data_IF_382693488984
#
_entry.id   IF_382693488984
#
_cell.length_a   1.000
_cell.length_b   1.000
_cell.length_c   1.000
_cell.angle_alpha   90.00
_cell.angle_beta   90.00
_cell.angle_gamma   90.00
#
_symmetry.space_group_name_H-M   'P 1'
#
loop_
_entity.id
_entity.type
_entity.pdbx_description
1 polymer ?
#
# COMPACT_ATOMS: atom_id res chain seq x y z
N UNK A 1 -3.68 0.20 22.93
CA UNK A 1 -4.52 -1.19 21.78
C UNK A 1 -3.71 -2.63 22.46
N UNK A 2 -4.38 -3.42 22.68
CA UNK A 2 -3.72 -4.92 22.75
C UNK A 2 -3.70 -5.12 21.23
N UNK A 3 -2.35 -5.44 20.97
CA UNK A 3 -2.06 -5.94 19.19
C UNK A 3 -2.03 -7.65 20.05
N UNK A 4 -3.26 -7.86 19.07
CA UNK A 4 -3.84 -9.44 19.21
C UNK A 4 -3.17 -10.61 19.76
N UNK A 5 -1.96 -10.06 20.28
CA UNK A 5 -0.73 -11.55 20.80
C UNK A 5 -1.32 -12.60 21.55
N UNK A 6 -1.03 -13.98 20.78
CA UNK A 6 -1.62 -14.74 21.64
C UNK A 6 -1.16 -14.90 23.36
N UNK A 7 -1.90 -15.55 23.84
CA UNK A 7 -1.15 -15.22 25.62
C UNK A 7 -0.11 -16.16 25.67
N UNK A 8 0.70 -17.43 24.86
CA UNK A 8 1.80 -18.01 24.91
C UNK A 8 2.87 -17.06 23.96
N UNK A 9 2.56 -15.97 23.17
CA UNK A 9 3.27 -15.11 22.53
C UNK A 9 4.04 -14.08 23.66
N UNK A 10 2.61 -13.60 24.56
CA UNK A 10 2.34 -12.72 25.42
C UNK A 10 3.43 -13.32 26.70
N UNK A 11 3.35 -14.41 26.86
CA UNK A 11 3.99 -14.98 28.28
C UNK A 11 5.09 -15.21 27.99
N UNK A 12 5.85 -15.44 26.24
CA UNK A 12 7.71 -15.21 25.81
C UNK A 12 7.86 -14.27 25.81
N UNK A 13 7.06 -13.05 25.48
CA UNK A 13 7.56 -11.83 25.37
C UNK A 13 7.89 -11.11 27.10
N UNK A 14 7.47 -11.84 28.16
CA UNK A 14 7.61 -11.21 29.52
C UNK A 14 8.91 -11.62 29.60
N UNK A 15 9.68 -12.45 29.41
CA UNK A 15 10.86 -13.36 29.79
C UNK A 15 12.07 -12.78 29.73
N UNK A 16 13.02 -12.77 30.61
CA UNK A 16 14.17 -12.35 30.58
C UNK A 16 15.00 -12.17 29.64
N UNK A 17 14.71 -13.63 28.10
CA UNK A 17 15.28 -13.48 26.88
C UNK A 17 14.14 -14.06 26.03
N UNK A 18 14.25 -13.21 25.00
CA UNK A 18 13.27 -13.32 23.88
C UNK A 18 13.67 -13.44 22.63
N UNK A 19 14.38 -14.82 21.88
CA UNK A 19 14.17 -14.44 20.11
C UNK A 19 13.30 -14.03 19.38
N UNK A 20 13.46 -12.77 18.64
CA UNK A 20 12.41 -12.17 17.84
C UNK A 20 13.14 -12.52 16.70
N UNK A 21 11.90 -12.60 15.68
CA UNK A 21 12.36 -12.51 14.29
C UNK A 21 11.21 -11.90 13.47
N UNK A 22 11.58 -11.27 12.78
CA UNK A 22 11.19 -10.06 11.84
C UNK A 22 10.88 -10.57 10.48
N UNK A 23 9.72 -10.51 9.82
CA UNK A 23 8.82 -11.13 8.79
C UNK A 23 8.31 -10.07 7.63
N UNK A 24 9.06 -9.82 6.25
CA UNK A 24 8.68 -8.99 5.65
C UNK A 24 7.89 -9.81 4.34
N UNK A 25 6.68 -9.71 4.01
CA UNK A 25 5.86 -9.82 2.87
C UNK A 25 6.05 -8.28 1.65
N UNK A 26 6.61 -8.64 0.72
CA UNK A 26 6.75 -7.65 -0.49
C UNK A 26 6.08 -8.37 -1.67
N UNK A 27 4.92 -7.40 -2.01
CA UNK A 27 4.34 -7.56 -3.19
C UNK A 27 4.66 -6.93 -4.09
N UNK A 28 5.27 -7.71 -5.39
CA UNK A 28 5.54 -7.03 -7.27
C UNK A 28 4.59 -7.45 -7.48
N UNK A 29 4.73 -6.85 -8.44
CA UNK A 29 3.99 -7.33 -9.89
C UNK A 29 3.86 -8.61 -10.73
N UNK A 30 5.47 -9.06 -10.35
CA UNK A 30 5.37 -10.27 -10.93
C UNK A 30 5.38 -11.85 -10.14
N UNK A 31 4.89 -11.39 -8.82
CA UNK A 31 4.89 -12.07 -7.35
C UNK A 31 4.88 -11.55 -6.27
N UNK A 32 4.85 -12.33 -4.98
CA UNK A 32 5.40 -12.17 -3.69
C UNK A 32 6.05 -12.49 -3.54
N UNK A 33 7.50 -11.78 -2.83
CA UNK A 33 8.48 -12.53 -2.10
C UNK A 33 8.26 -12.10 -0.29
N UNK A 34 9.09 -13.05 -0.01
CA UNK A 34 8.18 -13.64 1.67
C UNK A 34 10.11 -13.78 2.25
N UNK A 35 10.46 -12.66 3.08
CA UNK A 35 12.05 -12.69 3.81
C UNK A 35 11.57 -12.79 5.64
N UNK A 36 12.53 -13.00 5.90
CA UNK A 36 12.76 -13.00 7.27
C UNK A 36 14.24 -12.60 8.06
N UNK A 37 14.19 -11.72 8.96
CA UNK A 37 15.70 -11.31 9.24
C UNK A 37 16.60 -12.29 9.91
N UNK A 38 16.41 -14.02 10.39
CA UNK A 38 16.97 -15.44 10.71
C UNK A 38 17.37 -15.84 9.73
N UNK A 39 18.56 -16.58 10.25
CA UNK A 39 18.95 -17.84 9.01
C UNK A 39 17.67 -18.76 8.63
N UNK A 40 18.10 -19.56 7.78
CA UNK A 40 17.36 -20.85 7.15
C UNK A 40 15.42 -20.39 6.62
N UNK A 41 14.80 -21.13 6.82
CA UNK A 41 13.83 -20.82 6.13
C UNK A 41 12.48 -21.57 7.29
N UNK A 42 11.58 -20.67 7.38
CA UNK A 42 10.46 -20.83 8.17
C UNK A 42 9.07 -21.04 7.15
N UNK A 43 8.46 -21.67 7.77
CA UNK A 43 7.59 -22.30 7.12
C UNK A 43 5.86 -21.86 7.70
N UNK A 44 5.13 -20.68 7.30
CA UNK A 44 3.48 -20.81 7.80
C UNK A 44 2.93 -20.02 6.80
N UNK A 45 2.09 -20.01 7.37
CA UNK A 45 0.51 -19.65 6.13
C UNK A 45 0.41 -20.51 5.04
N UNK A 46 1.18 -21.04 5.38
CA UNK A 46 1.02 -21.93 3.83
C UNK A 46 2.22 -21.54 2.89
N UNK A 47 3.13 -20.89 3.13
CA UNK A 47 4.49 -19.91 2.04
C UNK A 47 5.39 -20.31 3.44
N UNK A 48 6.74 -20.59 2.67
CA UNK A 48 7.79 -20.35 2.57
C UNK A 48 8.79 -19.07 2.85
N UNK A 49 9.10 -18.87 4.04
CA UNK A 49 9.82 -17.52 4.33
C UNK A 49 11.20 -17.93 4.27
N UNK A 50 12.31 -16.93 3.23
CA UNK A 50 13.74 -16.74 3.15
C UNK A 50 14.24 -16.07 4.15
N UNK A 51 15.42 -16.89 4.70
CA UNK A 51 16.34 -15.78 5.52
C UNK A 51 17.41 -14.99 4.72
N UNK A 52 16.99 -13.76 4.73
CA UNK A 52 18.41 -13.09 4.36
C UNK A 52 19.12 -12.65 4.81
N UNK A 53 19.94 -13.70 5.95
CA UNK A 53 20.89 -13.70 6.71
C UNK A 53 20.75 -12.64 7.49
N UNK A 54 22.03 -12.73 7.96
CA UNK A 54 22.54 -11.57 9.03
C UNK A 54 22.91 -10.50 8.97
N UNK A 55 22.44 -9.88 7.74
CA UNK A 55 22.17 -8.29 7.04
C UNK A 55 20.80 -7.68 7.02
N UNK A 56 19.90 -8.48 7.40
CA UNK A 56 18.33 -7.86 7.07
C UNK A 56 18.18 -7.72 8.22
N UNK A 57 17.86 -6.23 8.25
CA UNK A 57 17.47 -5.60 9.47
C UNK A 57 15.84 -4.50 9.34
N UNK A 58 15.48 -4.19 10.01
CA UNK A 58 14.12 -3.59 10.31
C UNK A 58 14.22 -2.33 10.81
N UNK A 59 14.14 -1.05 10.50
CA UNK A 59 14.44 -0.02 10.97
C UNK A 59 13.46 0.07 12.28
N UNK A 60 13.23 0.80 13.47
CA UNK A 60 12.27 0.58 14.20
C UNK A 60 10.48 1.48 13.71
N UNK A 61 9.60 0.42 14.29
CA UNK A 61 7.99 1.07 14.02
C UNK A 61 7.89 2.05 14.81
N UNK A 62 7.66 3.17 14.14
CA UNK A 62 6.69 4.26 15.22
C UNK A 62 5.05 3.77 14.83
N UNK A 63 4.60 4.25 16.25
CA UNK A 63 3.21 4.84 15.76
C UNK A 63 2.92 5.88 16.85
N UNK A 64 2.10 6.66 16.24
CA UNK A 64 1.93 8.00 17.06
C UNK A 64 0.10 8.36 16.98
N UNK A 65 -0.30 9.06 17.44
CA UNK A 65 -2.31 9.33 17.50
C UNK A 65 -2.58 10.51 17.11
N UNK A 66 -1.43 10.63 16.48
CA UNK A 66 -1.49 11.87 15.28
C UNK A 66 -1.55 11.06 13.47
N UNK A 67 -2.09 11.90 12.97
CA UNK A 67 -2.51 11.40 11.16
C UNK A 67 -1.01 11.51 10.70
N UNK A 68 0.00 11.64 10.98
CA UNK A 68 1.00 11.45 10.26
C UNK A 68 1.42 10.28 9.60
N UNK A 69 2.53 10.00 8.52
CA UNK A 69 3.25 8.70 7.63
C UNK A 69 4.24 8.67 8.73
N UNK A 70 4.10 7.64 8.79
CA UNK A 70 5.58 6.94 9.49
C UNK A 70 5.95 5.92 8.23
N UNK A 71 7.38 6.41 8.00
CA UNK A 71 7.93 5.33 7.52
C UNK A 71 9.14 4.01 8.16
N UNK A 72 9.68 3.54 7.37
CA UNK A 72 10.16 2.10 8.07
C UNK A 72 11.56 1.92 6.98
N UNK A 73 12.12 1.55 7.47
CA UNK A 73 13.02 0.88 6.31
C UNK A 73 13.46 -0.06 6.77
N UNK A 74 13.37 -1.13 5.71
CA UNK A 74 13.93 -2.37 5.31
C UNK A 74 15.06 -2.73 4.41
N UNK A 75 16.32 -3.28 5.41
CA UNK A 75 17.63 -3.57 5.14
C UNK A 75 17.64 -5.52 4.24
N UNK A 76 17.46 -5.18 3.55
CA UNK A 76 17.73 -6.49 3.04
C UNK A 76 19.16 -6.81 2.32
N UNK A 77 19.88 -8.19 2.42
CA UNK A 77 21.38 -8.46 1.69
C UNK A 77 20.70 -8.49 0.27
N UNK A 78 21.54 -8.05 -0.24
CA UNK A 78 21.69 -7.23 -2.01
C UNK A 78 21.93 -8.78 -2.96
N UNK A 79 22.19 -10.10 -2.12
CA UNK A 79 23.14 -11.23 -2.59
C UNK A 79 21.74 -12.16 -3.63
N UNK A 80 20.26 -11.93 -3.38
CA UNK A 80 19.15 -12.92 -3.67
C UNK A 80 18.84 -12.00 -5.25
N UNK A 81 18.88 -13.41 -6.08
CA UNK A 81 18.53 -12.43 -7.26
C UNK A 81 17.45 -11.96 -7.93
N UNK A 82 16.41 -12.67 -6.59
CA UNK A 82 15.19 -12.63 -7.24
C UNK A 82 14.61 -11.16 -6.51
N UNK A 83 15.00 -11.16 -5.45
CA UNK A 83 15.07 -9.26 -4.92
C UNK A 83 15.97 -8.37 -5.91
N UNK A 84 16.79 -8.76 -6.14
CA UNK A 84 17.88 -7.76 -6.66
C UNK A 84 17.32 -7.41 -8.28
N UNK A 85 16.86 -8.81 -8.78
CA UNK A 85 16.02 -8.35 -10.61
C UNK A 85 14.57 -7.53 -10.07
N UNK A 86 14.19 -7.95 -8.91
CA UNK A 86 12.64 -7.13 -8.65
C UNK A 86 12.74 -5.55 -8.52
N UNK A 87 13.64 -5.42 -7.99
CA UNK A 87 14.22 -4.13 -7.08
C UNK A 87 14.75 -2.94 -8.89
N UNK A 88 15.18 -3.84 -9.83
CA UNK A 88 15.96 -3.10 -11.25
C UNK A 88 14.51 -3.24 -12.03
N UNK A 89 14.01 -3.88 -12.24
CA UNK A 89 13.00 -4.09 -13.38
C UNK A 89 11.56 -3.80 -13.38
N UNK A 90 11.21 -3.77 -12.01
CA UNK A 90 9.86 -3.97 -11.83
C UNK A 90 9.55 -2.18 -11.26
N UNK A 91 8.06 -2.32 -11.46
CA UNK A 91 7.35 -0.73 -11.13
C UNK A 91 6.73 -1.33 -9.60
N UNK A 92 7.76 -1.22 -8.48
CA UNK A 92 7.70 -1.40 -7.80
C UNK A 92 6.84 -0.44 -6.67
N UNK A 93 6.72 0.70 -7.17
CA UNK A 93 6.13 1.76 -6.39
C UNK A 93 4.63 1.59 -6.13
N UNK A 94 4.23 2.36 -5.18
CA UNK A 94 3.07 1.98 -4.47
C UNK A 94 2.51 0.24 -4.24
N UNK A 95 3.40 -0.16 -4.10
CA UNK A 95 3.31 -2.02 -3.83
C UNK A 95 2.76 -2.24 -2.79
N UNK A 96 2.16 -3.25 -1.71
CA UNK A 96 1.81 -3.46 -0.04
C UNK A 96 3.53 -4.18 0.25
N UNK A 97 3.99 -3.47 1.14
CA UNK A 97 4.88 -4.30 2.34
C UNK A 97 3.85 -4.61 3.15
N UNK A 98 3.95 -5.49 3.64
CA UNK A 98 3.49 -6.05 5.32
C UNK A 98 4.41 -6.55 6.04
N UNK A 99 4.87 -6.46 7.33
CA UNK A 99 5.40 -6.67 8.63
C UNK A 99 5.17 -7.41 9.48
N UNK A 100 5.83 -8.70 9.82
CA UNK A 100 4.89 -9.20 10.72
C UNK A 100 6.10 -9.50 11.88
N UNK A 101 5.71 -9.70 13.30
CA UNK A 101 6.62 -10.13 14.40
C UNK A 101 6.29 -11.56 14.43
N UNK A 102 7.33 -12.29 14.41
CA UNK A 102 7.32 -13.33 15.39
C UNK A 102 8.35 -13.55 16.79
N UNK A 103 7.93 -14.37 17.31
CA UNK A 103 8.28 -15.30 18.47
C UNK A 103 9.07 -16.56 18.83
N UNK A 104 9.98 -16.38 18.40
CA UNK A 104 10.53 -18.24 18.88
C UNK A 104 11.09 -18.73 20.19
N UNK A 105 11.03 -20.04 20.48
CA UNK A 105 11.34 -20.75 21.63
C UNK A 105 12.81 -20.92 21.51
N UNK A 106 13.68 -21.44 22.34
CA UNK A 106 14.87 -22.19 22.67
C UNK A 106 15.76 -23.04 21.27
N UNK A 107 14.34 -23.43 20.77
CA UNK A 107 14.81 -24.55 19.56
C UNK A 107 14.96 -24.05 18.31
N UNK A 108 14.72 -22.59 18.83
CA UNK A 108 14.61 -21.57 17.25
C UNK A 108 13.47 -21.81 16.62
N UNK A 109 11.85 -22.71 17.01
CA UNK A 109 11.24 -23.15 16.54
C UNK A 109 10.18 -21.17 16.74
N UNK A 110 8.93 -21.17 15.42
CA UNK A 110 8.23 -20.66 15.99
C UNK A 110 6.89 -21.00 17.57
N UNK A 111 6.47 -19.95 18.19
CA UNK A 111 6.03 -20.08 19.82
C UNK A 111 4.45 -20.12 18.69
N UNK A 112 4.10 -19.34 18.07
CA UNK A 112 2.74 -19.12 17.14
C UNK A 112 2.92 -18.77 16.22
N UNK A 113 2.11 -18.22 14.99
CA UNK A 113 1.97 -17.75 13.78
C UNK A 113 2.29 -16.03 14.20
N UNK A 114 3.35 -15.24 13.21
CA UNK A 114 3.89 -14.43 13.38
C UNK A 114 2.70 -13.47 13.33
N UNK A 115 2.20 -12.47 14.45
CA UNK A 115 1.71 -10.87 14.22
C UNK A 115 2.15 -10.23 13.52
N UNK A 116 0.50 -9.58 12.84
CA UNK A 116 1.16 -8.26 11.98
C UNK A 116 1.14 -6.95 12.25
N UNK A 117 2.66 -6.38 12.66
CA UNK A 117 3.07 -5.14 13.74
C UNK A 117 2.81 -4.02 12.58
N UNK A 118 3.10 -4.59 11.40
CA UNK A 118 3.03 -3.01 10.53
C UNK A 118 2.65 -2.91 8.87
N UNK A 119 1.96 -2.61 8.64
CA UNK A 119 1.85 -2.23 6.65
C UNK A 119 1.39 -0.76 5.92
N UNK A 120 1.97 -0.77 4.99
CA UNK A 120 2.02 -0.08 4.13
C UNK A 120 2.72 -0.13 2.38
N UNK A 121 3.18 0.67 2.31
CA UNK A 121 3.66 0.38 0.37
C UNK A 121 5.03 1.31 0.06
N UNK A 122 5.56 0.30 -0.81
CA UNK A 122 6.63 0.41 -1.00
C UNK A 122 6.64 2.39 -1.40
N UNK A 123 8.00 2.95 -1.25
CA UNK A 123 8.18 4.20 -1.62
C UNK A 123 9.76 4.16 -2.81
N UNK A 124 11.09 3.85 -1.97
CA UNK A 124 12.06 3.78 -2.50
C UNK A 124 12.71 2.88 -2.36
N UNK A 125 13.37 2.32 -3.11
CA UNK A 125 14.22 1.39 -3.29
C UNK A 125 15.66 1.55 -4.10
N UNK A 126 16.77 1.54 -2.27
CA UNK A 126 18.24 1.99 -2.63
C UNK A 126 19.24 0.42 -2.97
N UNK A 127 19.60 0.25 -3.55
CA UNK A 127 20.90 -0.51 -3.94
C UNK A 127 22.27 -0.63 -3.59
N UNK A 128 22.70 -0.75 -3.02
CA UNK A 128 24.53 -0.40 -2.45
C UNK A 128 25.15 -1.51 -2.36
N UNK A 129 26.22 -1.23 -3.57
CA UNK A 129 27.03 -2.36 -3.94
C UNK A 129 28.71 -1.94 -3.49
N UNK A 130 29.24 -2.43 -2.09
CA UNK A 130 30.29 -2.14 -1.43
C UNK A 130 31.13 -3.11 -1.78
N UNK A 131 32.63 -2.12 -2.20
CA UNK A 131 34.09 -2.40 -2.81
C UNK A 131 34.60 -3.84 -1.37
N UNK A 132 33.53 -3.93 -0.18
CA UNK A 132 34.20 -5.38 0.79
C UNK A 132 33.17 -6.50 1.00
N UNK A 133 32.44 -6.21 -0.48
CA UNK A 133 31.09 -7.41 -0.74
C UNK A 133 29.89 -7.20 0.35
N UNK A 134 29.78 -6.07 0.84
CA UNK A 134 28.55 -5.91 1.73
C UNK A 134 27.42 -4.88 0.68
N UNK A 135 26.87 -5.97 -0.51
CA UNK A 135 25.50 -5.60 -1.14
C UNK A 135 24.48 -5.45 -0.09
N UNK A 136 23.90 -4.16 -0.22
CA UNK A 136 22.69 -4.58 0.50
C UNK A 136 21.77 -3.59 -0.04
N UNK A 137 20.29 -4.24 -0.41
CA UNK A 137 19.24 -3.34 -0.78
C UNK A 137 18.34 -2.74 0.12
N UNK A 138 18.18 -1.10 0.54
CA UNK A 138 17.54 -0.52 1.14
C UNK A 138 16.22 -0.37 0.79
N UNK A 139 15.52 -1.23 1.23
CA UNK A 139 13.85 -0.11 1.00
C UNK A 139 12.93 0.70 1.93
N UNK A 140 12.53 1.92 1.33
CA UNK A 140 11.88 2.52 2.39
C UNK A 140 10.66 2.61 1.60
N UNK A 141 10.06 1.95 3.29
CA UNK A 141 8.15 1.80 2.92
C UNK A 141 7.05 2.64 3.85
N UNK A 142 6.45 3.52 3.29
CA UNK A 142 5.44 4.47 3.92
C UNK A 142 3.89 3.87 4.01
N UNK A 143 3.12 4.25 5.50
CA UNK A 143 2.65 3.84 5.88
C UNK A 143 1.38 4.35 5.05
N UNK A 144 0.41 3.51 5.75
CA UNK A 144 -1.15 3.86 4.46
C UNK A 144 -1.93 4.94 4.34
N UNK A 145 -1.17 5.73 5.46
CA UNK A 145 -1.61 7.31 5.61
C UNK A 145 -0.69 8.24 4.48
N UNK A 146 0.48 7.89 4.02
CA UNK A 146 0.78 8.79 3.08
C UNK A 146 0.54 8.85 2.16
N UNK A 147 -0.64 8.46 1.70
CA UNK A 147 -1.45 8.08 0.58
C UNK A 147 -2.60 9.48 0.47
N UNK A 148 -3.01 9.69 1.58
CA UNK A 148 -3.54 11.49 1.65
C UNK A 148 -2.88 12.45 1.11
N UNK A 149 -1.60 12.45 1.27
CA UNK A 149 -0.74 13.29 0.83
C UNK A 149 -0.27 13.39 -0.95
N UNK A 150 -0.35 11.84 -1.25
CA UNK A 150 -0.17 11.77 -2.69
C UNK A 150 -1.60 12.38 -3.42
N UNK A 151 -1.21 13.35 -4.61
CA UNK A 151 -2.38 13.72 -5.54
C UNK A 151 -2.43 12.46 -6.72
N UNK A 152 -3.68 11.96 -6.51
CA UNK A 152 -4.34 11.21 -7.43
C UNK A 152 -4.17 11.89 -8.83
N UNK A 153 -3.73 11.63 -10.09
CA UNK A 153 -3.88 12.63 -11.37
C UNK A 153 -5.32 11.75 -11.61
N UNK A 154 -6.09 11.75 -10.97
CA UNK A 154 -7.23 11.51 -11.74
C UNK A 154 -8.14 12.72 -12.19
N UNK A 155 -8.43 12.76 -13.42
CA UNK A 155 -9.16 13.82 -13.84
C UNK A 155 -10.60 13.61 -13.76
N UNK A 156 -11.45 14.44 -13.92
CA UNK A 156 -12.76 14.19 -13.99
C UNK A 156 -12.78 14.59 -14.66
N UNK A 157 -12.73 13.31 -16.10
CA UNK A 157 -13.14 13.34 -17.12
C UNK A 157 -13.60 12.05 -17.44
N UNK A 158 -14.30 11.51 -19.16
CA UNK A 158 -15.33 10.62 -19.49
C UNK A 158 -14.10 9.44 -19.24
N UNK A 159 -13.38 9.80 -20.08
CA UNK A 159 -12.07 9.03 -20.41
C UNK A 159 -11.48 8.04 -19.22
N UNK A 160 -11.06 9.26 -18.06
CA UNK A 160 -10.48 8.55 -16.66
C UNK A 160 -11.32 7.70 -15.71
N UNK A 161 -12.50 7.83 -16.34
CA UNK A 161 -14.06 7.48 -15.49
C UNK A 161 -14.09 6.47 -16.43
N UNK A 162 -14.09 5.86 -17.68
CA UNK A 162 -14.21 4.78 -18.47
C UNK A 162 -12.83 3.88 -17.71
N UNK A 163 -11.45 4.65 -17.43
CA UNK A 163 -10.70 3.86 -17.21
C UNK A 163 -10.50 3.02 -16.13
N UNK A 164 -11.36 2.96 -15.29
CA UNK A 164 -11.82 3.02 -13.98
C UNK A 164 -12.48 2.00 -13.77
N UNK A 165 -13.90 2.77 -14.72
CA UNK A 165 -14.56 1.64 -14.56
C UNK A 165 -15.22 1.87 -16.00
N UNK A 166 -14.82 0.25 -16.60
CA UNK A 166 -15.52 0.19 -18.47
C UNK A 166 -16.88 0.00 -18.37
N UNK A 167 -17.43 1.12 -19.33
CA UNK A 167 -19.12 1.63 -19.55
C UNK A 167 -19.66 2.31 -18.78
N UNK A 168 -18.54 3.21 -17.73
CA UNK A 168 -19.39 4.59 -16.72
C UNK A 168 -19.49 5.21 -17.26
N UNK A 169 -20.89 6.23 -17.72
CA UNK A 169 -20.83 7.15 -18.34
C UNK A 169 -21.35 8.71 -17.92
N UNK A 170 -21.38 8.41 -16.14
CA UNK A 170 -21.54 9.93 -15.77
C UNK A 170 -20.68 11.02 -15.86
N UNK A 171 -19.47 10.83 -17.03
CA UNK A 171 -19.16 11.99 -16.94
C UNK A 171 -19.34 12.49 -18.25
N UNK A 172 -19.96 11.97 -19.27
CA UNK A 172 -19.96 11.74 -20.98
C UNK A 172 -20.59 13.05 -21.22
N UNK A 173 -21.03 13.92 -20.07
CA UNK A 173 -21.85 15.03 -20.36
C UNK A 173 -21.26 16.26 -20.02
N UNK A 174 -19.72 15.89 -19.42
CA UNK A 174 -19.24 17.40 -19.03
C UNK A 174 -18.58 18.36 -20.39
N UNK A 175 -18.36 17.82 -21.94
CA UNK A 175 -18.39 18.65 -22.59
C UNK A 175 -19.27 19.42 -23.02
N UNK A 176 -20.71 18.95 -22.86
CA UNK A 176 -21.46 19.88 -23.19
C UNK A 176 -22.02 20.66 -22.36
N UNK A 177 -21.40 20.75 -21.26
CA UNK A 177 -21.52 21.64 -20.24
C UNK A 177 -20.72 22.63 -20.09
N UNK A 178 -19.52 22.62 -20.46
CA UNK A 178 -18.25 23.24 -21.17
C UNK A 178 -18.56 24.47 -21.50
N UNK A 179 -18.91 25.53 -21.26
CA UNK A 179 -19.35 27.05 -21.95
C UNK A 179 -20.85 27.23 -22.33
N UNK A 180 -21.43 26.64 -21.76
CA UNK A 180 -23.11 26.49 -20.92
C UNK A 180 -23.21 27.69 -20.81
N UNK A 181 -24.00 28.47 -20.74
CA UNK A 181 -24.64 29.63 -19.77
C UNK A 181 -25.54 29.23 -18.87
N UNK A 182 -25.44 28.62 -17.64
CA UNK A 182 -26.09 28.63 -16.67
C UNK A 182 -27.10 29.57 -15.92
N UNK A 183 -28.07 30.15 -16.12
CA UNK A 183 -28.80 31.61 -15.68
C UNK A 183 -29.77 30.42 -14.45
N UNK A 184 -28.57 31.03 -13.33
CA UNK A 184 -29.25 30.98 -11.93
C UNK A 184 -30.36 31.60 -11.76
N UNK A 185 -31.65 31.56 -11.39
CA UNK A 185 -32.93 32.32 -11.00
C UNK A 185 -33.08 33.81 -11.91
N UNK A 186 -32.21 34.10 -12.81
CA UNK A 186 -32.51 35.10 -14.13
C UNK A 186 -33.92 34.85 -14.52
N UNK A 187 -34.98 35.45 -14.44
CA UNK A 187 -35.95 35.70 -15.14
C UNK A 187 -35.57 35.79 -17.00
N UNK A 188 -35.54 34.99 -17.56
CA UNK A 188 -35.46 34.95 -18.94
C UNK A 188 -36.07 36.66 -19.43
N UNK A 189 -35.66 37.12 -19.96
CA UNK A 189 -36.15 39.48 -20.60
C UNK A 189 -37.58 38.62 -21.33
N UNK A 190 -38.56 38.83 -21.07
CA UNK A 190 -40.02 39.22 -21.66
C UNK A 190 -40.92 37.91 -20.76
N UNK A 191 -40.55 37.37 -20.13
CA UNK A 191 -41.35 36.50 -19.16
C UNK A 191 -42.15 36.93 -18.27
N UNK A 192 -43.29 37.34 -18.66
CA UNK A 192 -44.63 37.93 -17.44
C UNK A 192 -45.14 37.22 -17.28
N UNK A 193 -45.12 35.50 -16.26
CA UNK A 193 -45.31 34.56 -15.53
C UNK A 193 -44.41 34.12 -14.69
N UNK A 194 -45.38 33.91 -13.24
CA UNK A 194 -44.94 33.23 -12.21
C UNK A 194 -44.04 32.24 -12.37
N UNK A 195 -42.65 32.21 -11.17
CA UNK A 195 -41.87 30.99 -11.32
C UNK A 195 -41.53 29.63 -11.70
N UNK A 196 -41.88 29.24 -12.81
CA UNK A 196 -41.38 27.49 -13.35
C UNK A 196 -39.94 27.60 -13.79
N UNK A 197 -39.46 27.40 -12.96
CA UNK A 197 -38.16 27.24 -13.90
C UNK A 197 -38.25 25.72 -14.29
N UNK A 198 -38.48 25.83 -16.03
CA UNK A 198 -38.74 24.74 -17.15
C UNK A 198 -37.03 24.11 -17.55
N UNK A 199 -36.51 23.34 -16.41
CA UNK A 199 -35.90 22.67 -16.70
C UNK A 199 -35.88 21.59 -17.76
N UNK A 200 -35.54 22.04 -19.08
CA UNK A 200 -36.09 21.02 -19.92
C UNK A 200 -34.73 19.93 -20.69
N UNK A 201 -34.63 19.21 -19.20
CA UNK A 201 -33.34 17.91 -19.83
C UNK A 201 -34.19 16.65 -20.67
N UNK A 202 -33.42 17.33 -22.18
CA UNK A 202 -33.92 16.38 -23.25
C UNK A 202 -33.24 15.06 -23.19
N UNK A 203 -34.00 13.94 -22.17
CA UNK A 203 -33.90 12.52 -21.99
C UNK A 203 -33.57 11.88 -23.77
N UNK A 204 -34.30 12.67 -25.07
CA UNK A 204 -34.25 11.71 -25.89
C UNK A 204 -33.02 10.85 -26.41
N UNK A 205 -32.06 10.67 -25.76
CA UNK A 205 -30.97 10.00 -26.07
C UNK A 205 -30.59 8.95 -24.89
N UNK A 206 -31.29 8.99 -24.14
CA UNK A 206 -31.28 8.08 -23.02
C UNK A 206 -32.12 6.45 -23.41
N UNK A 207 -31.23 6.02 -24.32
CA UNK A 207 -31.34 4.48 -24.50
C UNK A 207 -30.49 3.54 -23.31
N UNK A 208 -31.19 3.28 -22.32
CA UNK A 208 -30.76 2.00 -21.30
C UNK A 208 -31.02 1.32 -22.29
N UNK A 209 -29.50 0.41 -22.34
CA UNK A 209 -29.74 -1.03 -22.63
C UNK A 209 -29.24 -2.13 -21.51
#
# INVERSE_FOLDING_TARGET
MSRGFSNNVATALAQQHVAIVSFAKLEFPSGTVYVHNSLGTYTWGGQDWLGVGNMGSISQVEEGLDVSPYAITLTLSGLDATISGAALTEDYYLHPVTVYLGVLNDEDVLIADPTQIWAGFMDQMNMSVGADGGDAIQLIAESELSRFNKSLNLMYTNVAQQAKSSGDLFFSHLHKIEGAKIDWGSKKPGSSGTGDVDIKVDVSNLTYT
#
